data_IF_005111584824
#
_entry.id   IF_005111584824
#
_cell.length_a   1.000
_cell.length_b   1.000
_cell.length_c   1.000
_cell.angle_alpha   90.00
_cell.angle_beta   90.00
_cell.angle_gamma   90.00
#
_symmetry.space_group_name_H-M   'P 1'
#
loop_
_entity.id
_entity.type
_entity.pdbx_description
1 polymer ?
#
# COMPACT_ATOMS: atom_id res chain seq x y z
N UNK A 1 -12.85 12.98 -11.07
CA UNK A 1 -12.96 12.26 -10.40
C UNK A 1 -12.68 11.87 -8.96
N UNK A 2 -12.62 12.24 -8.46
CA UNK A 2 -11.64 12.16 -7.47
C UNK A 2 -12.01 11.01 -6.78
N UNK A 3 -12.91 10.45 -7.04
CA UNK A 3 -12.97 9.31 -6.36
C UNK A 3 -11.75 8.68 -6.01
N UNK A 4 -10.67 8.88 -6.81
CA UNK A 4 -9.40 8.62 -6.12
C UNK A 4 -8.84 9.03 -5.17
N UNK A 5 -9.75 9.54 -4.38
CA UNK A 5 -9.36 10.43 -2.96
C UNK A 5 -9.66 9.71 -1.60
N UNK A 6 -10.93 9.09 -2.56
CA UNK A 6 -11.20 8.24 -1.09
C UNK A 6 -10.24 7.10 -0.95
N UNK A 7 -9.59 6.34 -2.05
CA UNK A 7 -8.85 5.13 -2.13
C UNK A 7 -7.33 5.56 -2.13
N UNK A 8 -6.91 6.79 -1.64
CA UNK A 8 -5.75 7.61 -1.30
C UNK A 8 -4.93 7.08 -0.05
N UNK A 9 -5.78 6.55 0.97
CA UNK A 9 -5.04 6.35 1.99
C UNK A 9 -4.42 5.36 2.13
N UNK A 10 -3.36 5.16 2.76
CA UNK A 10 -2.36 4.06 3.35
C UNK A 10 -2.68 3.88 4.63
N UNK A 11 -2.59 2.76 5.40
CA UNK A 11 -2.45 1.99 6.61
C UNK A 11 -1.61 1.56 6.80
N UNK A 12 -0.94 1.85 8.30
CA UNK A 12 -0.09 1.55 8.61
C UNK A 12 -0.11 1.13 10.03
N UNK A 13 0.60 -0.29 10.69
CA UNK A 13 0.19 -0.47 12.04
C UNK A 13 0.62 0.41 12.96
N UNK A 14 1.97 1.17 12.54
CA UNK A 14 2.84 1.62 13.31
C UNK A 14 2.63 3.14 13.13
N UNK A 15 1.68 3.74 11.93
CA UNK A 15 1.63 5.14 11.92
C UNK A 15 0.50 5.61 11.81
N UNK A 16 -0.65 4.28 11.77
CA UNK A 16 -2.15 4.72 11.35
C UNK A 16 -2.42 4.89 9.87
N UNK A 17 -3.23 5.94 9.36
CA UNK A 17 -4.08 6.23 8.10
C UNK A 17 -3.06 7.59 7.48
N UNK A 18 -2.70 7.06 6.42
CA UNK A 18 -1.71 8.26 5.99
C UNK A 18 -2.51 8.44 4.31
N UNK A 19 -2.18 9.55 3.85
CA UNK A 19 -2.34 10.03 2.21
C UNK A 19 -0.72 10.04 1.82
N UNK A 20 -0.38 10.24 0.82
CA UNK A 20 0.38 9.60 0.09
C UNK A 20 1.68 10.58 0.17
N UNK A 21 1.81 12.16 0.76
CA UNK A 21 2.61 12.67 1.21
C UNK A 21 3.29 12.03 2.78
N UNK A 22 2.12 12.13 3.42
CA UNK A 22 2.40 11.53 4.79
C UNK A 22 3.17 10.02 4.66
N UNK A 23 2.85 9.25 4.00
CA UNK A 23 3.46 8.16 3.72
C UNK A 23 5.21 8.13 3.63
N UNK A 24 5.37 8.86 2.66
CA UNK A 24 6.39 9.41 1.60
C UNK A 24 7.04 9.98 2.85
N UNK A 25 6.80 10.54 4.05
CA UNK A 25 7.57 11.21 4.84
C UNK A 25 7.86 10.61 6.32
N UNK A 26 6.98 9.21 6.30
CA UNK A 26 7.39 8.48 7.03
C UNK A 26 8.28 7.64 6.60
N UNK A 27 8.23 7.12 5.89
CA UNK A 27 9.07 6.45 4.79
C UNK A 27 10.75 6.91 5.05
N UNK A 28 10.65 8.01 4.76
CA UNK A 28 11.91 8.88 4.65
C UNK A 28 12.60 8.46 5.96
N UNK A 29 11.57 9.32 7.30
CA UNK A 29 12.26 9.21 8.09
C UNK A 29 12.23 7.86 8.78
N UNK A 30 12.07 6.82 8.90
CA UNK A 30 12.53 5.31 9.13
C UNK A 30 13.74 5.26 8.51
N UNK A 31 13.89 5.49 7.07
CA UNK A 31 15.19 5.35 6.31
C UNK A 31 16.51 5.87 7.11
N UNK A 32 15.80 7.12 7.39
CA UNK A 32 17.15 8.20 7.98
C UNK A 32 17.62 7.65 9.34
N UNK A 33 16.44 7.36 10.05
CA UNK A 33 16.87 6.83 11.51
C UNK A 33 17.63 6.10 12.00
N UNK A 34 18.37 5.15 10.78
CA UNK A 34 19.37 4.20 10.65
C UNK A 34 20.08 3.89 9.32
N UNK A 35 20.77 5.02 8.61
CA UNK A 35 21.15 5.46 7.97
C UNK A 35 22.61 4.33 7.31
N UNK A 36 22.91 3.73 8.01
CA UNK A 36 24.14 2.49 7.81
C UNK A 36 23.64 1.22 7.93
N UNK A 37 22.43 1.24 7.78
CA UNK A 37 21.94 -0.42 7.62
C UNK A 37 21.51 -0.20 5.90
N UNK A 38 21.37 -1.82 5.69
CA UNK A 38 20.59 -2.10 4.14
C UNK A 38 19.14 -2.29 4.45
N UNK A 39 18.67 -1.43 3.06
CA UNK A 39 16.95 -1.35 3.45
C UNK A 39 16.91 -2.16 2.27
N UNK A 40 15.47 -2.92 2.16
CA UNK A 40 14.65 -3.28 1.10
C UNK A 40 13.17 -3.19 0.95
N UNK A 41 12.83 -2.81 -0.19
CA UNK A 41 11.54 -2.67 -0.45
C UNK A 41 10.98 -3.35 -1.35
N UNK A 42 10.08 -3.93 -0.92
CA UNK A 42 8.99 -4.69 -1.65
C UNK A 42 7.78 -4.25 -1.74
N UNK A 43 7.23 -3.98 -2.95
CA UNK A 43 5.50 -3.81 -3.70
C UNK A 43 5.02 -5.13 -4.08
N UNK A 44 3.82 -5.20 -3.24
CA UNK A 44 3.33 -6.12 -3.92
C UNK A 44 1.70 -5.64 -4.03
N UNK A 45 0.63 -6.29 -5.23
CA UNK A 45 -0.61 -6.10 -5.46
C UNK A 45 -1.30 -7.26 -5.62
N UNK A 46 -2.24 -7.40 -4.91
CA UNK A 46 -3.55 -8.54 -5.08
C UNK A 46 -4.65 -7.77 -4.94
N UNK A 47 -5.23 -9.04 -6.46
CA UNK A 47 -6.49 -8.23 -6.37
C UNK A 47 -7.71 -10.01 -6.21
N UNK A 48 -8.89 -9.57 -5.49
CA UNK A 48 -9.77 -10.22 -5.38
C UNK A 48 -11.11 -10.20 -5.45
N UNK A 49 -11.44 -11.24 -6.50
CA UNK A 49 -13.14 -10.62 -7.21
C UNK A 49 -14.24 -10.91 -5.95
N UNK A 50 -15.37 -10.21 -5.61
CA UNK A 50 -16.32 -10.51 -4.95
C UNK A 50 -17.39 -10.71 -5.36
N UNK A 51 -17.75 -11.90 -5.45
CA UNK A 51 -19.10 -12.40 -5.76
C UNK A 51 -19.86 -11.42 -6.90
N UNK A 52 -19.03 -11.25 -8.10
CA UNK A 52 -20.06 -10.40 -8.84
C UNK A 52 -20.18 -8.79 -8.62
N UNK A 53 -19.80 -8.23 -7.87
CA UNK A 53 -19.92 -6.95 -6.90
C UNK A 53 -18.82 -5.77 -6.96
N UNK A 54 -17.82 -6.31 -8.37
CA UNK A 54 -16.26 -5.89 -8.35
C UNK A 54 -15.57 -6.38 -7.71
N UNK A 55 -14.57 -5.85 -7.81
CA UNK A 55 -12.53 -6.32 -7.26
C UNK A 55 -11.94 -5.79 -6.30
N UNK A 56 -11.89 -6.30 -5.15
CA UNK A 56 -10.87 -5.54 -4.41
C UNK A 56 -9.25 -5.75 -4.81
N UNK A 57 -8.94 -3.96 -4.44
CA UNK A 57 -7.42 -4.51 -4.94
C UNK A 57 -6.53 -4.04 -3.56
N UNK A 58 -5.30 -5.00 -3.33
CA UNK A 58 -4.57 -4.36 -1.98
C UNK A 58 -3.05 -4.26 -2.33
N UNK A 59 -2.85 -3.37 -2.11
CA UNK A 59 -1.42 -3.31 -2.66
C UNK A 59 -0.44 -2.71 -1.13
N UNK A 60 0.47 -3.37 -1.02
CA UNK A 60 1.40 -3.24 0.59
C UNK A 60 2.55 -2.97 -0.26
N UNK A 61 3.30 -1.95 0.77
CA UNK A 61 5.04 -1.63 0.54
C UNK A 61 5.33 -2.04 2.02
N UNK A 62 6.05 -2.62 1.93
CA UNK A 62 7.11 -3.32 2.57
C UNK A 62 8.51 -2.31 2.74
N UNK A 63 8.59 -1.64 3.92
CA UNK A 63 10.56 -0.67 4.05
C UNK A 63 11.11 -1.83 5.37
N UNK A 64 12.04 -2.99 4.51
CA UNK A 64 12.61 -3.83 5.70
C UNK A 64 13.70 -3.43 5.67
N UNK A 65 14.01 -3.13 7.33
CA UNK A 65 15.31 -2.30 7.67
C UNK A 65 16.35 -4.38 7.74
N UNK A 66 17.31 -4.60 7.08
CA UNK A 66 17.40 -5.65 7.16
C UNK A 66 18.13 -6.12 8.37
N UNK A 67 17.74 -7.14 8.82
CA UNK A 67 17.98 -7.84 10.34
C UNK A 67 17.36 -6.93 11.44
N UNK A 68 16.41 -6.04 11.24
CA UNK A 68 16.39 -5.15 12.26
C UNK A 68 14.33 -4.77 12.16
N UNK A 69 13.53 -5.46 11.78
CA UNK A 69 12.35 -5.37 11.22
C UNK A 69 11.95 -4.47 10.22
N UNK A 70 11.19 -3.63 10.69
CA UNK A 70 10.42 -2.97 9.66
C UNK A 70 9.09 -2.16 9.63
N UNK A 71 8.89 -1.61 8.51
CA UNK A 71 7.38 -0.92 8.71
C UNK A 71 6.80 -1.50 7.12
N UNK A 72 5.48 -1.46 7.06
CA UNK A 72 4.85 -1.73 6.44
C UNK A 72 3.36 -0.57 6.20
N UNK A 73 2.57 -0.64 4.67
CA UNK A 73 1.92 0.02 4.29
C UNK A 73 0.87 -0.30 3.44
N UNK A 74 0.03 -0.86 3.24
CA UNK A 74 -1.11 -0.72 3.02
C UNK A 74 -2.31 -0.30 2.52
N UNK A 75 -3.00 0.07 1.08
CA UNK A 75 -4.27 0.26 0.91
C UNK A 75 -5.20 -0.71 0.25
N UNK A 76 -6.36 -0.49 0.73
CA UNK A 76 -7.28 -1.12 -0.42
C UNK A 76 -8.55 -0.46 -1.26
N UNK A 77 -8.44 -0.57 -2.57
CA UNK A 77 -9.57 -0.18 -2.98
C UNK A 77 -10.22 -1.09 -3.55
N UNK A 78 -11.56 -0.48 -3.21
CA UNK A 78 -13.11 -1.16 -3.65
C UNK A 78 -13.40 -0.74 -4.84
N UNK A 79 -13.50 -1.52 -5.89
CA UNK A 79 -14.13 -0.91 -7.12
C UNK A 79 -15.24 -1.63 -7.44
N UNK A 80 -16.44 -0.91 -7.65
CA UNK A 80 -17.43 -1.65 -7.47
C UNK A 80 -18.28 -1.97 -8.79
N UNK A 81 -17.05 -1.26 -10.15
CA UNK A 81 -17.64 -1.66 -11.31
C UNK A 81 -17.47 -3.22 -11.42
N UNK A 82 -18.48 -3.23 -12.65
CA UNK A 82 -18.53 -4.82 -13.00
C UNK A 82 -17.33 -4.59 -14.53
N UNK A 83 -16.61 -5.62 -14.15
CA UNK A 83 -15.38 -6.19 -14.99
C UNK A 83 -16.00 -7.30 -16.07
N UNK A 84 -15.73 -7.30 -16.88
CA UNK A 84 -16.15 -7.98 -18.15
C UNK A 84 -14.66 -8.66 -17.94
N UNK A 85 -14.16 -9.82 -17.67
CA UNK A 85 -12.99 -10.44 -18.35
C UNK A 85 -12.91 -10.40 -19.53
N UNK A 86 -11.76 -9.98 -20.15
CA UNK A 86 -11.31 -9.86 -21.50
C UNK A 86 -9.94 -11.06 -21.63
N UNK A 87 -10.31 -12.22 -22.22
CA UNK A 87 -9.20 -13.00 -22.66
C UNK A 87 -8.14 -12.24 -23.86
N UNK A 88 -7.25 -11.96 -23.46
CA UNK A 88 -5.69 -11.47 -24.65
C UNK A 88 -5.12 -12.60 -25.05
#
# INVERSE_FOLDING_TARGET
MEAPLKNGHFYSPTYGKLNLPALRKHALEFMAESPNVKYSLVIGTDSQPKNGHGVDFITALVIHRVGFGGVYFWKRIVDTKKYVLKTF
#
